data_IF_130234271934
#
_entry.id   IF_130234271934
#
_cell.length_a   1.000
_cell.length_b   1.000
_cell.length_c   1.000
_cell.angle_alpha   90.00
_cell.angle_beta   90.00
_cell.angle_gamma   90.00
#
_symmetry.space_group_name_H-M   'P 1'
#
loop_
_entity.id
_entity.type
_entity.pdbx_description
1 polymer ?
#
# COMPACT_ATOMS: atom_id res chain seq x y z
N UNK A 1 13.47 15.72 23.01
CA UNK A 1 13.87 15.46 21.43
C UNK A 1 13.31 14.37 20.94
N UNK A 2 13.43 13.18 21.41
CA UNK A 2 13.40 11.39 20.99
C UNK A 2 11.49 11.97 20.54
N UNK A 3 10.95 12.43 21.58
CA UNK A 3 9.27 12.58 21.68
C UNK A 3 8.92 13.35 20.04
N UNK A 4 9.60 14.35 19.24
CA UNK A 4 9.71 15.04 18.52
C UNK A 4 9.92 13.79 17.41
N UNK A 5 10.89 13.73 17.10
CA UNK A 5 11.64 12.19 16.14
C UNK A 5 10.55 11.03 16.08
N UNK A 6 9.84 10.57 17.16
CA UNK A 6 9.08 9.39 16.90
C UNK A 6 7.69 9.59 16.55
N UNK A 7 7.22 11.04 16.67
CA UNK A 7 5.88 11.82 16.15
C UNK A 7 6.07 11.87 14.53
N UNK A 8 6.92 12.42 14.61
CA UNK A 8 7.67 12.54 12.91
C UNK A 8 8.22 11.30 12.05
N UNK A 9 8.28 10.36 12.58
CA UNK A 9 8.52 9.19 11.68
C UNK A 9 7.00 7.93 12.01
N UNK A 10 6.19 8.11 13.23
CA UNK A 10 5.14 8.19 12.49
C UNK A 10 3.92 8.84 11.76
N UNK A 11 4.34 10.00 11.81
CA UNK A 11 3.46 10.64 10.62
C UNK A 11 4.23 9.97 9.27
N UNK A 12 5.27 9.75 8.94
CA UNK A 12 5.95 9.22 7.81
C UNK A 12 5.46 8.10 7.16
N UNK A 13 4.99 7.35 8.24
CA UNK A 13 4.91 5.42 8.33
C UNK A 13 3.38 5.42 7.88
N UNK A 14 2.42 6.57 8.05
CA UNK A 14 0.96 6.34 8.15
C UNK A 14 0.93 7.05 7.35
N UNK A 15 1.39 8.21 6.27
CA UNK A 15 1.33 8.58 4.78
C UNK A 15 1.93 7.18 3.88
N UNK A 16 3.08 7.49 3.90
CA UNK A 16 3.93 6.25 3.65
C UNK A 16 3.21 5.15 3.13
N UNK A 17 2.58 4.50 4.57
CA UNK A 17 1.76 2.85 4.43
C UNK A 17 0.66 3.27 3.50
N UNK A 18 -0.20 4.82 3.37
CA UNK A 18 -1.24 4.72 2.18
C UNK A 18 -0.82 4.86 0.74
N UNK A 19 0.35 5.76 0.64
CA UNK A 19 0.77 6.04 -0.58
C UNK A 19 1.14 4.66 -1.15
N UNK A 20 2.20 3.83 -0.29
CA UNK A 20 2.97 2.21 -0.65
C UNK A 20 1.43 1.63 -0.69
N UNK A 21 0.61 1.24 -0.10
CA UNK A 21 -0.60 0.48 -0.31
C UNK A 21 -1.25 0.85 -1.57
N UNK A 22 -1.73 2.13 -1.63
CA UNK A 22 -2.52 2.07 -3.05
C UNK A 22 -1.45 1.78 -4.38
N UNK A 23 -0.25 2.48 -4.51
CA UNK A 23 0.51 1.36 -5.41
C UNK A 23 0.57 -0.25 -6.02
N UNK A 24 1.09 -0.46 -4.59
CA UNK A 24 0.96 -1.98 -4.70
C UNK A 24 -0.49 -2.70 -4.68
N UNK A 25 -1.52 -2.28 -4.18
CA UNK A 25 -2.65 -2.82 -4.68
C UNK A 25 -2.99 -2.60 -6.28
N UNK A 26 -2.51 -1.81 -6.92
CA UNK A 26 -2.47 -1.87 -8.37
C UNK A 26 -2.36 -2.86 -9.11
N UNK A 27 -0.57 -3.52 -8.75
CA UNK A 27 0.22 -4.53 -8.64
C UNK A 27 -0.79 -5.90 -8.44
N UNK A 28 -1.19 -6.28 -6.80
CA UNK A 28 -1.87 -7.08 -6.73
C UNK A 28 -3.18 -7.42 -6.97
N UNK A 29 -3.78 -6.19 -7.63
CA UNK A 29 -5.08 -6.25 -8.56
C UNK A 29 -4.85 -7.13 -9.98
N UNK A 30 -3.77 -6.29 -10.19
CA UNK A 30 -3.22 -6.69 -11.84
C UNK A 30 -2.72 -8.60 -12.01
N UNK A 31 -1.97 -8.89 -11.05
CA UNK A 31 -2.15 -10.29 -10.42
C UNK A 31 -3.02 -11.18 -10.31
N UNK A 32 -4.17 -10.03 -9.54
CA UNK A 32 -5.36 -11.74 -9.66
C UNK A 32 -5.75 -11.55 -10.53
N UNK A 33 -6.08 -10.59 -11.75
CA UNK A 33 -6.24 -10.60 -13.27
C UNK A 33 -6.00 -11.69 -13.86
N UNK A 34 -4.46 -11.57 -14.22
CA UNK A 34 -3.76 -12.49 -14.75
C UNK A 34 -3.80 -13.95 -14.27
N UNK A 35 -4.00 -14.06 -12.96
CA UNK A 35 -3.46 -15.78 -12.01
C UNK A 35 -5.02 -15.73 -12.74
N UNK A 36 -6.19 -15.09 -12.20
CA UNK A 36 -7.40 -15.96 -13.26
C UNK A 36 -7.58 -16.29 -14.42
N UNK A 37 -6.89 -15.60 -15.37
CA UNK A 37 -6.89 -15.82 -16.21
C UNK A 37 -5.99 -17.09 -17.15
N UNK A 38 -4.38 -16.95 -16.41
CA UNK A 38 -4.06 -18.26 -16.27
C UNK A 38 -3.64 -19.34 -15.29
N UNK A 39 -4.32 -19.23 -14.65
CA UNK A 39 -4.63 -20.59 -13.54
C UNK A 39 -3.79 -20.42 -12.55
N UNK A 40 -2.69 -19.08 -11.94
CA UNK A 40 -1.96 -19.42 -11.25
C UNK A 40 -2.60 -19.47 -9.91
N UNK A 41 -1.17 -19.92 -8.55
CA UNK A 41 -1.74 -20.38 -7.75
C UNK A 41 -1.64 -18.98 -7.10
N UNK A 42 -2.22 -18.80 -5.53
CA UNK A 42 -2.84 -17.99 -4.54
C UNK A 42 -3.46 -16.23 -5.22
N UNK A 43 -4.15 -17.22 -6.14
CA UNK A 43 -5.58 -15.95 -6.08
C UNK A 43 -6.25 -16.33 -4.82
N UNK A 44 -6.54 -14.70 -4.77
CA UNK A 44 -7.61 -14.31 -3.99
C UNK A 44 -9.05 -13.73 -3.83
N UNK A 45 -9.37 -13.72 -4.69
CA UNK A 45 -10.12 -12.94 -5.21
C UNK A 45 -11.34 -14.14 -5.82
N UNK A 46 -12.53 -14.49 -5.59
CA UNK A 46 -13.29 -16.03 -5.93
C UNK A 46 -14.73 -15.12 -6.37
N UNK A 47 -15.65 -15.54 -7.65
CA UNK A 47 -16.96 -15.20 -7.28
C UNK A 47 -17.77 -16.54 -6.53
N UNK A 48 -18.53 -16.62 -5.76
CA UNK A 48 -19.40 -17.61 -5.23
C UNK A 48 -20.72 -16.88 -5.45
N UNK A 49 -21.35 -18.03 -6.16
CA UNK A 49 -22.87 -18.14 -6.22
C UNK A 49 -23.68 -18.73 -5.04
N UNK A 50 -24.82 -17.97 -4.53
CA UNK A 50 -25.30 -18.95 -4.25
C UNK A 50 -26.87 -19.42 -4.97
N UNK A 51 -27.35 -20.69 -4.12
CA UNK A 51 -28.49 -21.26 -4.77
C UNK A 51 -29.61 -20.08 -4.82
N UNK A 52 -29.69 -19.00 -4.44
CA UNK A 52 -30.92 -17.63 -4.28
C UNK A 52 -30.66 -17.10 -6.23
N UNK A 53 -29.51 -17.21 -6.66
CA UNK A 53 -29.08 -16.40 -8.11
C UNK A 53 -28.03 -15.24 -7.53
N UNK A 54 -28.20 -14.89 -5.83
CA UNK A 54 -26.98 -14.07 -5.56
C UNK A 54 -25.63 -14.26 -5.90
N UNK A 55 -24.87 -13.41 -6.37
CA UNK A 55 -23.26 -13.53 -6.10
C UNK A 55 -22.64 -12.29 -5.32
N UNK A 56 -21.17 -13.16 -4.68
CA UNK A 56 -20.50 -11.50 -3.75
C UNK A 56 -19.15 -12.24 -3.87
N UNK A 57 -18.02 -11.07 -4.19
CA UNK A 57 -16.63 -11.56 -4.11
C UNK A 57 -16.57 -12.32 -2.81
N UNK A 58 -15.79 -13.37 -2.58
CA UNK A 58 -14.99 -13.90 -1.47
C UNK A 58 -13.29 -13.54 -1.53
N UNK A 59 -13.31 -13.19 -0.32
CA UNK A 59 -11.64 -12.75 0.08
C UNK A 59 -11.04 -14.00 0.63
N UNK A 60 -10.24 -14.76 -0.04
CA UNK A 60 -9.33 -15.42 0.96
C UNK A 60 -8.02 -14.31 1.49
N UNK A 61 -8.28 -14.21 2.58
CA UNK A 61 -6.81 -13.23 3.62
C UNK A 61 -6.22 -13.87 4.04
N UNK A 62 -5.99 -15.66 3.52
CA UNK A 62 -4.82 -16.46 3.63
C UNK A 62 -3.77 -16.82 2.72
N UNK A 63 -4.43 -15.50 1.77
CA UNK A 63 -3.91 -16.02 0.49
C UNK A 63 -2.03 -15.35 0.56
N UNK A 64 -1.17 -15.95 0.22
CA UNK A 64 0.03 -16.04 0.36
C UNK A 64 0.26 -14.50 -0.43
N UNK A 65 -0.21 -14.08 -1.58
CA UNK A 65 -0.14 -12.90 -2.36
C UNK A 65 -0.53 -11.81 -1.75
N UNK A 66 -1.90 -12.26 -0.85
CA UNK A 66 -2.23 -11.01 -0.19
C UNK A 66 -1.06 -10.54 0.69
N UNK A 67 -0.92 -11.64 1.96
CA UNK A 67 -0.24 -11.82 3.01
C UNK A 67 1.62 -10.99 2.72
N UNK A 68 2.07 -11.35 1.60
CA UNK A 68 3.10 -10.80 0.56
C UNK A 68 3.18 -9.61 0.68
N UNK A 69 2.20 -8.76 -0.25
CA UNK A 69 1.90 -7.57 -0.25
C UNK A 69 1.96 -6.99 0.77
N UNK A 70 0.97 -7.40 1.91
CA UNK A 70 0.93 -6.51 3.02
C UNK A 70 2.25 -6.23 3.72
N UNK A 71 2.95 -7.24 3.89
CA UNK A 71 4.36 -7.45 4.71
C UNK A 71 5.31 -6.31 3.96
N UNK A 72 5.38 -6.47 2.61
CA UNK A 72 6.15 -5.88 1.66
C UNK A 72 5.80 -3.99 2.00
N UNK A 73 4.30 -3.89 1.48
CA UNK A 73 4.26 -2.42 1.93
C UNK A 73 4.09 -1.70 3.35
N UNK A 74 4.20 -2.43 4.05
CA UNK A 74 4.52 -2.45 5.69
C UNK A 74 5.82 -1.89 5.66
N UNK A 75 6.74 -3.00 5.63
CA UNK A 75 7.87 -2.78 5.47
C UNK A 75 8.44 -1.75 4.60
N UNK A 76 8.24 -1.43 3.47
CA UNK A 76 8.37 -0.65 2.98
C UNK A 76 8.12 1.00 3.43
N UNK A 77 7.01 0.92 3.89
CA UNK A 77 6.78 2.29 4.78
C UNK A 77 7.26 2.22 6.29
N UNK A 78 7.47 1.81 6.35
CA UNK A 78 8.24 1.52 7.08
C UNK A 78 10.04 2.32 7.49
N UNK A 79 10.47 1.74 6.06
CA UNK A 79 11.66 2.15 5.78
C UNK A 79 11.60 3.53 5.37
N UNK A 80 10.62 3.90 4.49
CA UNK A 80 10.44 5.47 4.35
C UNK A 80 10.50 5.96 5.47
N UNK A 81 9.90 5.94 6.30
CA UNK A 81 9.49 6.42 7.97
C UNK A 81 10.88 6.80 8.48
N UNK A 82 12.18 5.98 8.49
CA UNK A 82 13.00 5.34 9.09
C UNK A 82 13.95 6.73 8.15
N UNK A 83 13.85 6.51 6.88
CA UNK A 83 14.66 7.18 6.14
C UNK A 83 14.08 9.06 6.13
N UNK A 84 12.89 9.44 6.47
CA UNK A 84 12.70 10.27 6.55
C UNK A 84 12.16 10.67 8.01
N UNK A 85 12.80 9.76 8.89
CA UNK A 85 12.57 10.28 10.42
C UNK A 85 12.68 11.84 11.11
N UNK A 86 13.66 12.57 10.11
CA UNK A 86 14.36 13.91 10.46
C UNK A 86 14.08 14.89 9.53
N UNK A 87 12.79 14.65 8.35
CA UNK A 87 12.34 15.76 7.38
C UNK A 87 11.07 16.09 8.19
N UNK A 88 11.53 17.45 8.89
CA UNK A 88 9.74 18.34 9.27
C UNK A 88 9.27 19.03 8.63
N UNK A 89 9.39 18.88 7.29
CA UNK A 89 8.78 19.91 6.49
C UNK A 89 7.66 19.43 6.22
N UNK A 90 6.03 20.14 5.94
CA UNK A 90 5.03 20.47 5.65
C UNK A 90 5.09 19.34 4.33
N UNK A 91 4.11 18.29 4.08
CA UNK A 91 4.29 18.00 2.73
C UNK A 91 3.75 18.14 1.66
N UNK A 92 3.39 19.47 1.73
CA UNK A 92 2.73 20.63 1.05
C UNK A 92 3.88 21.68 1.08
N UNK A 93 5.14 21.83 1.64
CA UNK A 93 5.96 22.78 1.58
C UNK A 93 6.96 22.01 0.82
N UNK A 94 7.26 22.48 -0.58
CA UNK A 94 8.63 22.43 -1.23
C UNK A 94 9.88 22.75 -1.44
N UNK A 95 11.21 21.95 -1.16
CA UNK A 95 12.41 22.87 -1.03
C UNK A 95 12.82 23.18 -2.38
N UNK A 96 11.17 23.37 -2.91
CA UNK A 96 11.99 23.34 -4.65
C UNK A 96 11.02 25.00 -4.63
N UNK A 97 11.71 25.93 -4.63
CA UNK A 97 11.07 27.50 -5.08
C UNK A 97 11.17 27.30 -6.75
N UNK A 98 10.16 27.76 -7.12
CA UNK A 98 10.06 28.31 -8.61
C UNK A 98 11.02 29.15 -8.81
N UNK A 99 11.84 29.42 -9.83
CA UNK A 99 12.88 30.52 -10.30
C UNK A 99 11.66 31.37 -11.00
N UNK A 100 11.92 32.78 -10.62
CA UNK A 100 11.16 33.98 -11.33
C UNK A 100 11.25 33.88 -12.46
N UNK A 101 10.07 33.65 -13.25
CA UNK A 101 9.82 33.64 -15.01
C UNK A 101 9.46 32.55 -14.88
N UNK A 102 8.75 30.90 -14.64
CA UNK A 102 8.10 30.70 -14.59
C UNK A 102 6.78 30.32 -14.79
#
# INVERSE_FOLDING_TARGET
MHTKRLKNMFRHFIVGLGAMTYLTWGFTLLYQYLGVVNDWPGVFLTVVHEPSGDWWLDVDWTSPVLVGTFVCTTLAALVYAVVRRDDYLGYRESEIQSQSGF
#
